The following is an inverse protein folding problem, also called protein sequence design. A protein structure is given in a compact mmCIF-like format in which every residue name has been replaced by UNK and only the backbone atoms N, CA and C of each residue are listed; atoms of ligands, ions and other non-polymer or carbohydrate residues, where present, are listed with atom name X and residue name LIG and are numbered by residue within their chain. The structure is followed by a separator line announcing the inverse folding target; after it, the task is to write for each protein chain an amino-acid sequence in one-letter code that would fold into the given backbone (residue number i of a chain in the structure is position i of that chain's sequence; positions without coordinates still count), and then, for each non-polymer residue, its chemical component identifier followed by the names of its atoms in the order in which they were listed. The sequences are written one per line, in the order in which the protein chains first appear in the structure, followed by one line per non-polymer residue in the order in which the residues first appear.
data_IF_848023235484
#
_entry.id   IF_848023235484
#
_cell.length_a   1.000
_cell.length_b   1.000
_cell.length_c   1.000
_cell.angle_alpha   90.00
_cell.angle_beta   90.00
_cell.angle_gamma   90.00
#
_symmetry.space_group_name_H-M   'P 1'
#
loop_
_entity.id
_entity.type
_entity.pdbx_description
1 polymer ?
#
# COMPACT_ATOMS: atom_id res chain seq x y z
N UNK A 1 3.05 -26.08 -53.21
CA UNK A 1 2.41 -24.56 -52.94
C UNK A 1 1.57 -23.78 -52.12
N UNK A 2 1.31 -23.52 -50.90
CA UNK A 2 2.22 -22.34 -50.07
C UNK A 2 2.90 -22.37 -49.03
N UNK A 3 3.70 -21.35 -48.35
CA UNK A 3 4.34 -21.61 -47.38
C UNK A 3 3.54 -21.05 -46.30
N UNK A 4 3.75 -21.03 -45.15
CA UNK A 4 3.14 -20.46 -43.56
C UNK A 4 3.69 -21.04 -42.50
N UNK A 5 4.75 -20.24 -42.15
CA UNK A 5 5.37 -20.16 -40.82
C UNK A 5 4.76 -21.37 -39.51
N UNK A 6 5.72 -21.57 -39.19
CA UNK A 6 6.49 -22.29 -37.72
C UNK A 6 6.23 -20.97 -36.55
N UNK A 7 4.69 -20.47 -35.72
CA UNK A 7 4.52 -19.85 -34.85
C UNK A 7 4.87 -20.01 -33.32
N UNK A 8 5.94 -19.84 -32.77
CA UNK A 8 6.30 -19.85 -31.42
C UNK A 8 5.72 -19.27 -30.61
N UNK A 9 4.54 -19.50 -29.51
CA UNK A 9 4.86 -19.55 -28.29
C UNK A 9 4.24 -17.87 -27.94
N UNK A 10 3.36 -17.75 -28.31
CA UNK A 10 2.23 -16.36 -27.71
C UNK A 10 1.04 -16.34 -27.12
N UNK A 11 0.95 -16.39 -26.05
CA UNK A 11 -0.41 -15.79 -25.40
C UNK A 11 -1.73 -15.31 -26.57
N UNK A 12 -2.52 -16.06 -26.22
CA UNK A 12 -3.53 -16.73 -27.54
C UNK A 12 -5.27 -16.30 -26.37
N UNK A 13 -4.84 -15.21 -25.32
CA UNK A 13 -6.09 -14.81 -25.41
C UNK A 13 -5.83 -13.03 -24.53
N UNK A 14 -6.81 -12.31 -25.07
CA UNK A 14 -6.20 -11.27 -24.88
C UNK A 14 -5.54 -10.43 -23.51
N UNK A 15 -5.49 -9.53 -23.76
CA UNK A 15 -4.71 -8.27 -22.30
C UNK A 15 -5.72 -8.91 -21.33
N UNK A 16 -5.68 -9.43 -20.77
CA UNK A 16 -7.12 -9.73 -19.24
C UNK A 16 -6.81 -8.37 -18.77
N UNK A 17 -7.76 -7.36 -19.57
CA UNK A 17 -8.22 -6.13 -19.04
C UNK A 17 -7.22 -5.39 -17.89
N UNK A 18 -6.55 -4.94 -17.46
CA UNK A 18 -6.24 -4.61 -15.75
C UNK A 18 -7.74 -4.08 -14.89
N UNK A 19 -7.17 -4.42 -13.82
CA UNK A 19 -8.51 -4.47 -12.69
C UNK A 19 -8.99 -2.86 -12.91
N UNK A 20 -10.25 -2.48 -13.07
CA UNK A 20 -10.59 -1.01 -13.08
C UNK A 20 -9.68 -0.89 -11.45
N UNK A 21 -9.11 0.39 -11.74
CA UNK A 21 -9.16 0.67 -10.12
C UNK A 21 -7.71 0.92 -9.78
N UNK A 22 -6.73 0.42 -10.04
CA UNK A 22 -5.34 0.90 -9.55
C UNK A 22 -5.41 1.88 -8.81
N UNK A 23 -6.24 2.81 -7.63
CA UNK A 23 -5.64 3.63 -6.86
C UNK A 23 -4.22 3.06 -5.94
N UNK A 24 -3.32 3.39 -7.04
CA UNK A 24 -1.74 3.44 -6.73
C UNK A 24 -1.97 4.56 -5.52
N UNK A 25 -1.88 4.35 -4.22
CA UNK A 25 -2.30 5.38 -3.20
C UNK A 25 -0.47 5.68 -3.12
N UNK A 26 -0.39 5.68 -4.30
CA UNK A 26 1.21 7.18 -4.37
C UNK A 26 0.77 8.33 -3.80
N UNK A 27 0.80 8.11 -2.31
CA UNK A 27 0.72 9.23 -1.94
C UNK A 27 2.06 9.87 -1.54
N UNK A 28 2.04 9.93 -2.59
CA UNK A 28 3.91 10.43 -3.30
C UNK A 28 3.71 12.41 -2.17
N UNK A 29 4.58 11.96 -1.55
CA UNK A 29 4.92 13.57 -0.52
C UNK A 29 6.42 13.45 -1.54
N UNK A 30 5.91 14.00 -2.73
CA UNK A 30 6.92 14.31 -3.59
C UNK A 30 6.65 15.91 -4.30
N UNK A 31 6.85 16.35 -2.51
CA UNK A 31 6.71 18.38 -3.03
C UNK A 31 6.97 19.12 -1.87
N UNK A 32 8.14 18.95 -1.78
CA UNK A 32 8.84 19.83 -1.31
C UNK A 32 10.33 19.87 -0.69
N UNK A 33 11.33 20.51 -1.36
CA UNK A 33 12.90 20.17 -1.62
C UNK A 33 12.87 21.10 0.29
N UNK A 34 12.83 20.56 0.92
CA UNK A 34 13.21 21.26 2.55
C UNK A 34 12.15 21.19 3.63
N UNK A 35 11.42 20.35 3.43
CA UNK A 35 10.76 20.28 5.04
C UNK A 35 10.25 18.11 5.11
N UNK A 36 10.97 17.52 6.06
CA UNK A 36 10.79 16.74 6.39
C UNK A 36 9.22 16.91 6.97
N UNK A 37 8.02 16.90 6.65
CA UNK A 37 6.59 16.42 7.21
C UNK A 37 6.91 15.38 7.32
N UNK A 38 6.50 14.85 8.75
CA UNK A 38 5.97 13.93 9.66
C UNK A 38 4.37 13.73 9.66
N UNK A 39 3.89 12.58 9.07
CA UNK A 39 2.56 12.73 8.34
C UNK A 39 1.49 12.83 9.92
N UNK A 40 0.48 13.36 9.73
CA UNK A 40 0.09 12.86 11.36
C UNK A 40 -0.94 11.47 11.23
N UNK A 41 -1.28 11.29 9.94
CA UNK A 41 -2.06 9.92 10.08
C UNK A 41 -1.30 9.01 8.53
N UNK A 42 -1.09 7.79 8.93
CA UNK A 42 -0.93 6.79 7.75
C UNK A 42 -2.09 6.14 7.43
N UNK A 43 -2.46 5.34 5.95
CA UNK A 43 -3.22 4.32 5.70
C UNK A 43 -2.30 2.84 6.28
N UNK A 44 -3.46 2.03 5.93
CA UNK A 44 -2.89 0.53 6.80
C UNK A 44 -1.54 0.44 5.76
N UNK A 45 -2.10 0.19 4.14
CA UNK A 45 -1.25 -0.45 3.50
C UNK A 45 0.20 0.85 3.83
N UNK A 46 0.31 1.90 3.99
CA UNK A 46 1.92 2.50 4.16
C UNK A 46 2.02 2.22 5.76
N UNK A 47 1.19 2.05 6.80
CA UNK A 47 2.01 1.79 7.80
C UNK A 47 2.67 0.45 7.82
N UNK A 48 2.20 -0.33 6.80
CA UNK A 48 2.80 -1.74 6.97
C UNK A 48 4.28 -1.73 5.88
N UNK A 49 4.23 -1.03 5.04
CA UNK A 49 5.57 -0.22 4.06
C UNK A 49 6.80 -0.01 5.00
N UNK A 50 5.89 1.20 5.99
CA UNK A 50 7.01 1.83 6.94
C UNK A 50 7.42 1.03 8.23
N UNK A 51 6.47 -0.01 8.35
CA UNK A 51 7.30 -0.89 9.52
C UNK A 51 7.71 -2.22 9.28
N UNK A 52 7.31 -2.68 7.90
CA UNK A 52 7.69 -4.08 7.28
C UNK A 52 6.87 -4.96 8.04
N UNK A 53 6.15 -4.74 8.46
CA UNK A 53 5.43 -5.60 9.80
C UNK A 53 3.65 -6.46 8.80
N UNK A 54 3.68 -7.86 8.62
CA UNK A 54 2.62 -8.38 7.95
C UNK A 54 1.23 -7.58 8.57
N UNK A 55 0.67 -7.78 7.55
CA UNK A 55 -1.29 -7.02 8.27
C UNK A 55 -1.60 -7.72 9.06
N UNK A 56 -1.41 -9.30 9.15
CA UNK A 56 -1.98 -9.95 10.13
C UNK A 56 -1.51 -9.07 11.75
N UNK A 57 -0.07 -9.36 11.71
CA UNK A 57 0.52 -8.95 13.00
C UNK A 57 -0.19 -7.50 13.16
N UNK A 58 -0.13 -6.48 12.03
CA UNK A 58 -0.55 -5.23 12.26
C UNK A 58 -2.14 -4.92 12.88
N UNK A 59 -3.04 -5.96 12.41
CA UNK A 59 -4.54 -6.29 12.44
C UNK A 59 -4.19 -6.43 14.45
N UNK A 60 -3.25 -7.25 14.92
CA UNK A 60 -3.33 -7.93 16.04
C UNK A 60 -2.99 -6.62 17.23
N UNK A 61 -2.03 -5.86 16.63
CA UNK A 61 -1.42 -4.50 17.73
C UNK A 61 -2.78 -3.71 17.06
N UNK A 62 -3.12 -3.76 16.31
CA UNK A 62 -4.32 -2.80 16.28
C UNK A 62 -5.62 -3.05 17.40
N UNK A 63 -5.61 -5.00 17.50
CA UNK A 63 -6.98 -5.20 18.37
C UNK A 63 -5.94 -5.25 19.74
N UNK A 64 -4.93 -5.30 20.14
CA UNK A 64 -4.62 -4.90 21.59
C UNK A 64 -4.36 -3.31 21.99
N UNK A 65 -4.73 -2.82 20.80
CA UNK A 65 -4.71 -1.23 21.26
C UNK A 65 -3.61 -0.87 21.10
N UNK A 66 -2.02 -1.58 21.14
CA UNK A 66 -1.11 -0.57 20.96
C UNK A 66 -1.07 0.46 19.60
N UNK A 67 -1.62 0.14 18.95
CA UNK A 67 -1.90 0.66 17.53
C UNK A 67 -3.31 1.46 17.31
N UNK A 68 -3.05 3.02 17.82
CA UNK A 68 -4.44 3.75 17.62
C UNK A 68 -4.50 4.11 16.26
N UNK A 69 -6.13 3.34 16.09
CA UNK A 69 -6.75 4.17 14.69
C UNK A 69 -7.79 4.89 14.82
N UNK A 70 -7.82 5.62 13.78
CA UNK A 70 -8.89 6.76 14.05
C UNK A 70 -10.21 6.61 12.68
N UNK A 71 -11.06 5.76 12.61
CA UNK A 71 -11.45 6.26 11.22
C UNK A 71 -12.27 7.59 10.84
N UNK A 72 -12.16 7.92 9.82
CA UNK A 72 -12.62 9.35 8.97
C UNK A 72 -13.79 8.90 8.07
N UNK A 73 -14.71 8.98 7.84
CA UNK A 73 -15.65 8.76 7.25
C UNK A 73 -15.90 7.00 6.47
N UNK A 74 -15.06 7.05 5.37
CA UNK A 74 -14.98 5.76 4.86
C UNK A 74 -13.69 5.66 5.26
N UNK A 75 -12.84 5.90 5.56
CA UNK A 75 -11.44 5.91 5.71
C UNK A 75 -10.81 5.13 6.86
N UNK A 76 -9.89 4.24 6.78
CA UNK A 76 -9.33 4.21 7.95
C UNK A 76 -7.98 4.25 8.26
N UNK A 77 -7.48 5.17 8.82
CA UNK A 77 -6.05 5.85 9.46
C UNK A 77 -5.42 5.73 10.64
N UNK A 78 -4.81 5.34 10.38
CA UNK A 78 -3.37 5.01 11.78
C UNK A 78 -2.33 6.08 12.20
N UNK A 79 -2.17 6.43 13.46
CA UNK A 79 -1.84 7.20 14.00
C UNK A 79 -0.27 6.92 13.68
N UNK A 80 0.36 8.41 13.44
CA UNK A 80 1.73 7.84 13.09
C UNK A 80 2.49 7.75 14.04
N UNK A 81 2.29 8.84 15.17
CA UNK A 81 2.80 8.58 16.49
C UNK A 81 3.18 7.27 17.36
N UNK A 82 2.06 6.57 17.51
CA UNK A 82 1.95 5.48 18.05
C UNK A 82 2.55 4.41 16.67
N UNK A 83 2.82 4.45 15.83
CA UNK A 83 3.65 3.54 15.07
C UNK A 83 5.02 3.72 15.20
N UNK A 84 5.30 5.05 15.36
CA UNK A 84 7.02 5.72 15.78
C UNK A 84 7.02 4.84 16.88
N UNK A 85 6.29 4.96 18.62
CA UNK A 85 6.59 4.30 19.79
C UNK A 85 6.57 3.26 19.69
N UNK A 86 5.91 2.12 18.66
CA UNK A 86 6.10 1.04 18.52
C UNK A 86 7.46 -0.11 18.23
N UNK A 87 8.06 1.42 17.25
CA UNK A 87 9.66 0.92 16.68
C UNK A 87 10.76 1.07 17.72
N UNK A 88 10.26 2.35 18.37
CA UNK A 88 11.44 3.00 19.16
C UNK A 88 11.15 2.07 20.37
N UNK A 89 10.75 1.32 20.84
CA UNK A 89 10.86 -0.24 21.85
C UNK A 89 11.31 -1.15 21.41
#
# INVERSE_FOLDING_TARGET
MARGADLPKAYSAAPRRPPRGRITSENSIAGARGSTIEPLTVRIPMAIQLTGLSRSRLYRLIQSGEIKVIKIGRSTLISFESLKKLVER
#
